data_IF_409325665746
#
_entry.id   IF_409325665746
#
_cell.length_a   1.000
_cell.length_b   1.000
_cell.length_c   1.000
_cell.angle_alpha   90.00
_cell.angle_beta   90.00
_cell.angle_gamma   90.00
#
_symmetry.space_group_name_H-M   'P 1'
#
loop_
_entity.id
_entity.type
_entity.pdbx_description
1 polymer ?
#
# COMPACT_ATOMS: atom_id res chain seq x y z
N UNK A 1 -17.02 1.87 19.18
CA UNK A 1 -16.42 2.84 17.88
C UNK A 1 -15.70 1.67 17.33
N UNK A 2 -15.11 0.71 17.72
CA UNK A 2 -14.48 -0.16 17.46
C UNK A 2 -14.98 -1.09 16.25
N UNK A 3 -16.40 -1.34 16.98
CA UNK A 3 -17.11 -2.51 15.59
C UNK A 3 -17.23 -1.78 14.33
N UNK A 4 -17.26 -0.74 13.90
CA UNK A 4 -17.83 -0.07 12.47
C UNK A 4 -16.44 -0.06 12.12
N UNK A 5 -14.89 0.33 12.28
CA UNK A 5 -14.17 -0.25 11.72
C UNK A 5 -13.65 -1.39 11.60
N UNK A 6 -13.76 -2.07 12.51
CA UNK A 6 -13.57 -3.89 12.19
C UNK A 6 -14.42 -4.14 11.08
N UNK A 7 -15.81 -3.83 10.73
CA UNK A 7 -16.93 -4.03 9.69
C UNK A 7 -16.32 -3.43 8.56
N UNK A 8 -15.92 -2.58 8.49
CA UNK A 8 -15.51 -2.15 7.21
C UNK A 8 -14.12 -2.12 6.89
N UNK A 9 -13.16 -2.87 7.73
CA UNK A 9 -12.26 -3.75 6.85
C UNK A 9 -12.43 -5.00 6.66
N UNK A 10 -13.42 -6.03 6.93
CA UNK A 10 -13.67 -7.12 6.79
C UNK A 10 -14.53 -6.63 5.61
N UNK A 11 -15.76 -6.29 5.17
CA UNK A 11 -15.64 -5.98 4.01
C UNK A 11 -14.95 -5.62 2.97
N UNK A 12 -13.86 -4.88 3.47
CA UNK A 12 -13.48 -4.50 2.14
C UNK A 12 -12.47 -5.82 2.22
N UNK A 13 -11.59 -6.56 3.00
CA UNK A 13 -11.21 -8.01 2.98
C UNK A 13 -11.95 -8.95 2.28
N UNK A 14 -13.49 -8.86 2.66
CA UNK A 14 -14.22 -9.68 1.78
C UNK A 14 -14.10 -9.02 0.21
N UNK A 15 -14.20 -8.37 -0.35
CA UNK A 15 -14.59 -7.38 -1.52
C UNK A 15 -13.16 -7.49 -2.28
N UNK A 16 -11.90 -7.68 -1.29
CA UNK A 16 -10.46 -7.85 -1.60
C UNK A 16 -10.03 -9.51 -1.96
N UNK A 17 -11.06 -10.59 -1.40
CA UNK A 17 -10.58 -11.88 -1.81
C UNK A 17 -11.75 -12.17 -2.69
N UNK A 18 -12.93 -11.99 -2.91
CA UNK A 18 -13.69 -11.82 -3.81
C UNK A 18 -13.43 -11.16 -5.26
N UNK A 19 -12.42 -10.33 -5.19
CA UNK A 19 -11.82 -9.90 -6.80
C UNK A 19 -10.19 -10.01 -6.48
N UNK A 20 -9.90 -11.28 -6.40
CA UNK A 20 -8.26 -10.55 -6.54
C UNK A 20 -7.36 -10.19 -7.12
N UNK A 21 -8.06 -9.83 -8.68
CA UNK A 21 -7.30 -9.30 -9.59
C UNK A 21 -7.58 -7.63 -9.58
N UNK A 22 -8.57 -7.51 -9.39
CA UNK A 22 -9.50 -5.99 -8.89
C UNK A 22 -8.24 -5.38 -8.01
N UNK A 23 -8.05 -5.92 -7.01
CA UNK A 23 -7.42 -5.20 -6.05
C UNK A 23 -6.13 -5.36 -6.03
N UNK A 24 -5.55 -6.80 -7.08
CA UNK A 24 -3.89 -6.71 -7.62
C UNK A 24 -3.51 -5.62 -8.25
N UNK A 25 -4.41 -5.01 -9.32
CA UNK A 25 -4.51 -3.99 -9.96
C UNK A 25 -4.49 -2.56 -9.22
N UNK A 26 -5.25 -2.41 -8.62
CA UNK A 26 -5.42 -1.26 -7.35
C UNK A 26 -4.20 -1.04 -6.66
N UNK A 27 -3.24 -2.18 -6.12
CA UNK A 27 -1.86 -2.19 -5.76
C UNK A 27 -0.84 -1.98 -6.59
N UNK A 28 -0.93 -2.50 -7.70
CA UNK A 28 -0.16 -1.86 -8.67
C UNK A 28 -0.43 -0.47 -8.81
N UNK A 29 -0.93 0.25 -9.05
CA UNK A 29 -1.62 1.35 -9.44
C UNK A 29 -0.85 2.19 -8.61
N UNK A 30 -1.27 1.94 -6.93
CA UNK A 30 -0.46 2.97 -5.84
C UNK A 30 1.03 2.35 -6.21
N UNK A 31 1.80 1.35 -5.74
CA UNK A 31 2.61 1.22 -6.10
C UNK A 31 3.65 2.44 -7.45
N UNK A 32 2.66 1.97 -8.55
CA UNK A 32 3.29 2.78 -9.36
C UNK A 32 3.70 4.23 -9.01
N UNK A 33 2.49 5.02 -9.11
CA UNK A 33 2.19 6.38 -8.18
C UNK A 33 3.63 6.79 -7.21
N UNK A 34 3.66 5.78 -6.29
CA UNK A 34 4.86 6.42 -4.92
C UNK A 34 5.91 5.77 -5.42
N UNK A 35 6.31 5.07 -6.53
CA UNK A 35 7.63 4.88 -7.02
C UNK A 35 7.87 5.79 -7.94
N UNK A 36 6.77 6.69 -9.20
CA UNK A 36 6.81 8.08 -9.59
C UNK A 36 7.40 8.78 -8.57
N UNK A 37 6.66 8.96 -7.27
CA UNK A 37 6.76 10.52 -6.65
C UNK A 37 8.46 10.18 -5.93
N UNK A 38 8.79 8.83 -5.55
CA UNK A 38 9.90 8.26 -4.64
C UNK A 38 10.97 8.84 -6.06
N UNK A 39 11.26 8.44 -7.03
CA UNK A 39 12.17 8.75 -8.18
C UNK A 39 11.94 10.48 -8.26
N UNK A 40 10.95 11.20 -8.35
CA UNK A 40 11.09 12.84 -8.20
C UNK A 40 12.01 13.47 -7.62
N UNK A 41 11.67 12.76 -6.16
CA UNK A 41 12.27 13.38 -5.18
C UNK A 41 13.71 13.01 -4.99
N UNK A 42 14.10 11.74 -5.52
CA UNK A 42 15.61 11.85 -5.67
C UNK A 42 16.37 12.65 -7.26
N UNK A 43 15.80 12.58 -7.95
CA UNK A 43 16.07 13.87 -9.16
C UNK A 43 15.97 15.12 -8.57
N UNK A 44 14.88 15.88 -7.72
CA UNK A 44 14.82 16.91 -6.66
C UNK A 44 16.22 17.25 -6.08
N UNK A 45 16.25 15.91 -5.42
CA UNK A 45 17.73 16.21 -4.96
C UNK A 45 18.87 16.04 -5.27
N UNK A 46 18.99 15.28 -6.67
CA UNK A 46 20.03 15.52 -7.41
C UNK A 46 20.38 16.71 -7.82
N UNK A 47 19.06 17.39 -8.63
CA UNK A 47 19.51 18.80 -8.79
C UNK A 47 20.17 19.48 -7.64
N UNK A 48 19.30 19.36 -6.74
CA UNK A 48 19.45 20.63 -5.55
C UNK A 48 20.99 20.43 -5.47
N UNK A 49 21.50 18.87 -5.49
CA UNK A 49 22.98 18.83 -4.84
C UNK A 49 23.68 19.21 -5.82
N UNK A 50 23.37 19.35 -7.15
CA UNK A 50 24.72 19.64 -8.76
C UNK A 50 24.49 21.55 -8.44
N UNK A 51 23.57 21.88 -7.90
CA UNK A 51 23.56 23.69 -7.83
C UNK A 51 23.90 24.14 -6.48
N UNK A 52 25.01 23.18 -5.48
CA UNK A 52 25.08 23.49 -4.65
C UNK A 52 24.17 24.15 -3.55
N UNK A 53 22.96 23.58 -3.35
CA UNK A 53 22.18 24.18 -2.75
C UNK A 53 22.31 22.92 -1.05
N UNK A 54 23.10 22.86 -0.56
CA UNK A 54 23.09 21.55 0.24
C UNK A 54 23.11 22.19 2.10
N UNK A 55 21.38 21.88 1.87
CA UNK A 55 20.70 22.15 3.28
C UNK A 55 19.76 21.11 3.58
N UNK A 56 19.20 21.61 4.99
CA UNK A 56 18.39 20.49 5.78
C UNK A 56 17.22 19.79 4.79
N UNK A 57 16.71 20.59 3.42
CA UNK A 57 15.87 20.40 2.46
C UNK A 57 16.54 19.10 1.53
N UNK A 58 17.47 18.80 1.59
CA UNK A 58 18.34 18.07 0.87
C UNK A 58 18.40 16.98 1.60
N UNK A 59 18.48 16.98 2.79
CA UNK A 59 18.49 15.34 3.41
C UNK A 59 17.11 15.23 3.75
N UNK A 60 15.96 16.40 3.90
CA UNK A 60 14.48 15.76 4.10
C UNK A 60 13.82 15.56 3.11
N UNK A 61 13.91 15.85 1.87
CA UNK A 61 13.44 15.16 0.54
C UNK A 61 14.07 13.90 0.52
N UNK A 62 15.76 13.93 0.55
CA UNK A 62 15.97 12.29 0.61
C UNK A 62 15.45 11.23 1.30
N UNK A 63 15.59 11.66 2.55
CA UNK A 63 14.87 10.72 3.72
C UNK A 63 13.47 10.08 2.92
N UNK A 64 12.65 11.01 2.88
CA UNK A 64 11.14 11.38 2.34
C UNK A 64 11.11 10.62 1.37
N UNK A 65 12.00 10.37 0.23
CA UNK A 65 12.25 10.25 -1.40
C UNK A 65 12.48 8.07 -0.51
N UNK A 66 13.24 8.61 0.34
CA UNK A 66 13.19 6.81 0.43
C UNK A 66 12.72 6.22 1.09
N UNK A 67 11.85 6.57 2.36
CA UNK A 67 10.33 6.03 2.75
C UNK A 67 9.50 6.11 2.22
N UNK A 68 9.04 6.66 1.43
CA UNK A 68 8.01 6.52 -0.37
C UNK A 68 8.29 4.97 -0.57
N UNK A 69 9.60 4.76 -1.34
CA UNK A 69 10.03 4.10 -2.21
C UNK A 69 10.13 2.49 -1.19
N UNK A 70 10.42 2.93 0.28
CA UNK A 70 10.28 1.46 1.53
C UNK A 70 8.90 0.87 1.30
N UNK A 71 7.78 1.45 1.32
CA UNK A 71 6.27 1.99 1.38
C UNK A 71 6.06 1.35 -0.34
N UNK A 72 6.51 1.27 -1.73
CA UNK A 72 6.62 0.16 -2.61
C UNK A 72 7.08 -1.02 -3.13
N UNK A 73 8.05 -1.27 -1.82
CA UNK A 73 8.71 -2.45 -1.82
C UNK A 73 7.96 -2.89 -0.87
N UNK A 74 7.11 -2.68 0.32
CA UNK A 74 6.00 -3.37 0.92
C UNK A 74 4.98 -3.39 0.37
N UNK A 75 4.35 -2.57 -0.57
CA UNK A 75 3.12 -2.64 -1.35
C UNK A 75 3.52 -4.13 -1.83
N UNK A 76 4.59 -4.48 -2.68
CA UNK A 76 4.71 -5.22 -3.85
C UNK A 76 4.75 -6.17 -3.31
N UNK A 77 5.64 -6.60 -2.25
CA UNK A 77 6.03 -7.74 -1.02
C UNK A 77 4.38 -8.10 -0.78
N UNK A 78 3.57 -7.35 -0.10
CA UNK A 78 2.28 -7.53 0.57
C UNK A 78 1.25 -8.27 -0.58
N UNK A 79 1.93 -7.61 -1.81
CA UNK A 79 0.61 -8.05 -3.20
C UNK A 79 0.96 -9.33 -3.62
N UNK A 80 2.60 -9.88 -3.38
CA UNK A 80 3.11 -11.44 -4.11
C UNK A 80 2.67 -12.19 -2.67
N UNK A 81 2.37 -11.67 -1.38
CA UNK A 81 2.09 -12.63 -0.42
C UNK A 81 0.55 -12.92 -0.15
N UNK A 82 -0.11 -11.39 -0.73
CA UNK A 82 -1.41 -12.19 -0.75
C UNK A 82 -2.21 -13.03 -1.67
N UNK A 83 -1.26 -13.08 -2.97
CA UNK A 83 -1.57 -14.17 -3.90
C UNK A 83 -1.32 -15.44 -3.45
N UNK A 84 -0.04 -15.70 -2.74
CA UNK A 84 -0.05 -17.10 -2.13
C UNK A 84 -1.24 -17.67 -1.12
N UNK A 85 -1.33 -16.32 -0.31
CA UNK A 85 -2.46 -16.74 1.27
C UNK A 85 -3.76 -16.89 0.47
N UNK A 86 -4.80 -16.29 -0.06
CA UNK A 86 -5.86 -16.25 -0.55
C UNK A 86 -6.70 -17.77 -0.89
N UNK A 87 -6.00 -18.55 -1.37
CA UNK A 87 -6.20 -20.01 -1.88
C UNK A 87 -6.68 -20.66 -0.32
N UNK A 88 -6.00 -20.10 0.25
CA UNK A 88 -5.94 -20.89 1.78
C UNK A 88 -6.77 -20.18 2.93
N UNK A 89 -7.82 -18.93 2.83
CA UNK A 89 -8.56 -18.39 2.88
C UNK A 89 -10.04 -19.38 2.80
N UNK A 90 -10.75 -19.39 4.18
CA UNK A 90 -12.19 -20.01 4.20
C UNK A 90 -12.76 -18.39 4.18
N UNK A 91 -13.32 -18.41 2.66
CA UNK A 91 -14.09 -17.14 2.62
C UNK A 91 -15.46 -17.68 2.62
N UNK A 92 -15.82 -18.53 3.25
CA UNK A 92 -17.50 -18.58 3.75
C UNK A 92 -17.04 -18.26 5.72
N UNK A 93 -16.43 -18.65 5.96
CA UNK A 93 -15.60 -18.26 7.40
C UNK A 93 -15.78 -16.33 7.31
N UNK A 94 -15.39 -16.35 6.75
CA UNK A 94 -14.92 -14.47 6.54
C UNK A 94 -16.32 -14.38 6.52
N UNK A 95 -17.41 -14.54 5.58
CA UNK A 95 -18.49 -14.44 5.36
C UNK A 95 -19.26 -14.23 6.34
N UNK A 96 -19.52 -15.39 7.26
CA UNK A 96 -20.21 -15.60 8.28
C UNK A 96 -19.81 -14.61 9.65
N UNK A 97 -18.54 -14.13 9.73
CA UNK A 97 -18.58 -12.91 10.68
C UNK A 97 -18.63 -11.56 9.99
N UNK A 98 -18.59 -11.25 8.98
CA UNK A 98 -18.92 -9.92 8.18
C UNK A 98 -20.79 -9.86 8.76
N UNK A 99 -21.37 -11.48 8.34
CA UNK A 99 -23.16 -10.99 8.52
C UNK A 99 -23.76 -11.11 9.99
N UNK A 100 -22.55 -11.92 11.19
CA UNK A 100 -22.83 -12.05 12.20
C UNK A 100 -22.88 -10.77 13.13
N UNK A 101 -22.11 -9.75 13.09
CA UNK A 101 -21.38 -8.52 13.08
C UNK A 101 -22.90 -7.61 12.92
N UNK A 102 -23.87 -7.71 11.46
CA UNK A 102 -24.97 -7.10 10.98
C UNK A 102 -26.12 -7.68 12.15
N UNK A 103 -26.27 -8.25 12.96
CA UNK A 103 -27.56 -8.85 13.43
C UNK A 103 -27.54 -8.57 14.91
#
# INVERSE_FOLDING_TARGET
MDNQLKNKALKSILSSIENPEKHALKLKRKSLLLTGISWLGLMIVFLLHFQGSTGLYLLAISAFSGIAYGFVIYLDSARKQWQFIIPHIDIESVKKEVLSDET
#
